data_IF_564704322377
#
_entry.id   IF_564704322377
#
_cell.length_a   1.000
_cell.length_b   1.000
_cell.length_c   1.000
_cell.angle_alpha   90.00
_cell.angle_beta   90.00
_cell.angle_gamma   90.00
#
_symmetry.space_group_name_H-M   'P 1'
#
loop_
_entity.id
_entity.type
_entity.pdbx_description
1 polymer ?
#
# COMPACT_ATOMS: atom_id res chain seq x y z
N UNK A 1 5.53 -20.90 -15.46
CA UNK A 1 6.95 -19.39 -15.78
C UNK A 1 6.24 -18.53 -15.49
N UNK A 2 4.98 -18.32 -15.15
CA UNK A 2 4.12 -17.38 -15.30
C UNK A 2 3.85 -16.01 -14.49
N UNK A 3 4.50 -16.24 -13.08
CA UNK A 3 4.47 -14.93 -12.32
C UNK A 3 5.35 -13.91 -12.32
N UNK A 4 6.62 -13.84 -13.57
CA UNK A 4 7.59 -13.48 -13.54
C UNK A 4 6.90 -12.37 -14.82
N UNK A 5 6.41 -12.89 -15.75
CA UNK A 5 5.95 -12.49 -17.26
C UNK A 5 5.10 -11.06 -16.69
N UNK A 6 3.46 -11.23 -15.87
CA UNK A 6 2.89 -11.17 -14.74
C UNK A 6 3.85 -9.82 -14.30
N UNK A 7 4.83 -10.09 -13.28
CA UNK A 7 5.28 -8.82 -12.87
C UNK A 7 5.82 -8.11 -13.76
N UNK A 8 6.65 -8.17 -14.79
CA UNK A 8 7.67 -7.49 -15.78
C UNK A 8 6.24 -6.47 -15.98
N UNK A 9 4.61 -7.07 -16.91
CA UNK A 9 3.84 -6.45 -17.63
C UNK A 9 3.06 -5.58 -16.22
N UNK A 10 3.10 -5.82 -15.37
CA UNK A 10 2.84 -4.46 -14.27
C UNK A 10 3.20 -3.39 -13.81
N UNK A 11 4.57 -3.51 -13.89
CA UNK A 11 5.67 -2.52 -13.82
C UNK A 11 5.86 -1.68 -14.99
N UNK A 12 5.31 -1.78 -15.91
CA UNK A 12 5.38 -1.42 -17.33
C UNK A 12 4.33 -0.54 -17.63
N UNK A 13 3.00 -1.28 -16.71
CA UNK A 13 2.02 -0.47 -16.99
C UNK A 13 2.13 0.63 -15.25
N UNK A 14 2.20 0.26 -14.46
CA UNK A 14 2.27 1.03 -13.12
C UNK A 14 2.87 2.19 -13.54
N UNK A 15 2.42 3.33 -13.60
CA UNK A 15 2.64 4.76 -13.88
C UNK A 15 2.80 5.50 -15.13
N UNK A 16 2.64 4.58 -16.11
CA UNK A 16 2.80 4.66 -17.43
C UNK A 16 1.06 5.46 -17.98
N UNK A 17 0.10 4.79 -16.99
CA UNK A 17 -0.64 5.67 -16.93
C UNK A 17 -1.43 6.56 -16.88
N UNK A 18 -0.46 6.93 -15.58
CA UNK A 18 -0.90 8.28 -14.88
C UNK A 18 0.17 9.47 -15.69
N UNK A 19 1.18 9.31 -16.40
CA UNK A 19 2.31 9.72 -17.37
C UNK A 19 1.87 9.89 -18.40
N UNK A 20 0.96 9.15 -18.83
CA UNK A 20 -0.22 9.08 -20.26
C UNK A 20 -0.69 10.47 -19.56
N UNK A 21 -2.01 10.66 -18.78
CA UNK A 21 -2.73 11.28 -18.76
C UNK A 21 -2.80 12.86 -18.65
N UNK A 22 -1.43 12.51 -17.62
CA UNK A 22 -0.68 14.06 -17.38
C UNK A 22 -0.43 14.55 -18.64
N UNK A 23 0.65 13.76 -19.04
CA UNK A 23 1.24 14.77 -20.69
C UNK A 23 -0.15 14.90 -22.05
N UNK A 24 -1.48 14.18 -21.97
CA UNK A 24 -2.55 14.46 -22.64
C UNK A 24 -3.44 15.81 -22.30
N UNK A 25 -3.25 16.10 -20.69
CA UNK A 25 -4.31 17.06 -20.49
C UNK A 25 -3.12 18.36 -20.63
N UNK A 26 -1.52 18.58 -20.57
CA UNK A 26 -0.57 19.51 -20.66
C UNK A 26 -0.63 20.09 -22.21
N UNK A 27 -0.69 18.72 -23.26
CA UNK A 27 -0.98 19.27 -24.42
C UNK A 27 -2.24 19.91 -24.94
N UNK A 28 -3.72 19.77 -24.30
CA UNK A 28 -4.61 20.33 -24.12
C UNK A 28 -4.65 21.26 -22.90
N UNK A 29 -3.71 22.32 -22.16
CA UNK A 29 -3.53 22.94 -21.13
C UNK A 29 -4.76 22.85 -20.77
N UNK A 30 -5.42 21.62 -19.73
CA UNK A 30 -6.20 21.19 -19.12
C UNK A 30 -5.73 21.00 -18.10
N UNK A 31 -4.43 21.01 -17.46
CA UNK A 31 -3.55 20.49 -16.46
C UNK A 31 -4.29 20.70 -14.94
N UNK A 32 -5.61 21.51 -14.87
CA UNK A 32 -5.95 22.24 -13.76
C UNK A 32 -6.83 20.93 -13.48
N UNK A 33 -7.71 20.36 -14.56
CA UNK A 33 -7.81 18.52 -14.20
C UNK A 33 -7.82 17.65 -13.99
N UNK A 34 -6.47 17.99 -13.73
CA UNK A 34 -5.63 16.58 -13.48
C UNK A 34 -5.83 15.91 -12.53
N UNK A 35 -6.08 16.62 -11.32
CA UNK A 35 -6.68 15.46 -10.18
C UNK A 35 -8.22 14.93 -10.17
N UNK A 36 -8.66 15.70 -10.53
CA UNK A 36 -10.25 15.06 -10.97
C UNK A 36 -10.09 13.80 -12.28
N UNK A 37 -9.14 13.79 -12.85
CA UNK A 37 -9.32 12.77 -13.67
C UNK A 37 -9.14 11.66 -13.32
N UNK A 38 -7.35 11.79 -12.76
CA UNK A 38 -6.42 11.03 -12.02
C UNK A 38 -7.43 10.23 -10.86
N UNK A 39 -8.23 11.23 -10.10
CA UNK A 39 -9.15 10.45 -9.22
C UNK A 39 -9.94 9.36 -9.77
N UNK A 40 -10.87 9.94 -10.56
CA UNK A 40 -11.70 9.55 -11.25
C UNK A 40 -11.62 7.75 -11.78
N UNK A 41 -10.10 7.89 -12.24
CA UNK A 41 -9.45 6.53 -13.09
C UNK A 41 -9.14 5.60 -12.12
N UNK A 42 -8.28 5.83 -10.49
CA UNK A 42 -8.03 5.35 -9.49
C UNK A 42 -9.42 5.21 -9.03
N UNK A 43 -10.68 5.65 -8.75
CA UNK A 43 -12.17 5.26 -8.28
C UNK A 43 -12.57 4.27 -9.19
N UNK A 44 -12.60 4.15 -10.72
CA UNK A 44 -13.06 3.05 -11.57
C UNK A 44 -12.18 1.69 -11.44
N UNK A 45 -10.85 2.13 -11.07
CA UNK A 45 -10.44 1.04 -10.76
C UNK A 45 -10.21 0.19 -9.33
N UNK A 46 -10.69 0.97 -8.39
CA UNK A 46 -11.14 0.47 -7.07
C UNK A 46 -12.70 -0.21 -7.17
N UNK A 47 -13.40 -0.02 -7.92
CA UNK A 47 -14.67 -0.29 -8.14
C UNK A 47 -14.79 -1.61 -8.53
N UNK A 48 -13.86 -1.82 -10.08
CA UNK A 48 -13.59 -3.22 -10.21
C UNK A 48 -12.57 -3.99 -9.69
N UNK A 49 -12.07 -3.55 -9.16
CA UNK A 49 -11.37 -4.29 -7.81
C UNK A 49 -12.51 -4.92 -6.87
N UNK A 50 -13.30 -4.17 -6.61
CA UNK A 50 -13.99 -4.55 -5.73
C UNK A 50 -15.36 -5.57 -6.38
N UNK A 51 -15.97 -5.46 -7.66
CA UNK A 51 -16.47 -6.37 -8.45
C UNK A 51 -15.81 -7.20 -8.53
N UNK A 52 -14.88 -7.29 -9.06
CA UNK A 52 -13.67 -8.55 -9.12
C UNK A 52 -13.28 -9.36 -8.21
N UNK A 53 -13.33 -8.76 -7.01
CA UNK A 53 -13.40 -9.55 -5.53
C UNK A 53 -14.70 -10.15 -5.37
N UNK A 54 -15.73 -10.02 -5.40
CA UNK A 54 -17.32 -10.07 -5.20
C UNK A 54 -17.73 -11.55 -6.04
N UNK A 55 -17.71 -10.98 -7.42
CA UNK A 55 -18.22 -11.63 -8.29
C UNK A 55 -16.94 -13.33 -8.99
N UNK A 56 -15.51 -12.99 -8.10
CA UNK A 56 -14.39 -14.30 -8.13
C UNK A 56 -14.76 -14.78 -7.82
N UNK A 57 -14.90 -15.50 -6.54
CA UNK A 57 -15.25 -16.27 -5.68
C UNK A 57 -16.52 -16.59 -6.01
N UNK A 58 -17.88 -16.10 -6.56
CA UNK A 58 -19.00 -16.39 -7.40
C UNK A 58 -18.34 -17.66 -8.36
N UNK A 59 -18.32 -17.19 -9.14
CA UNK A 59 -17.50 -17.46 -10.47
C UNK A 59 -16.90 -18.66 -9.95
N UNK A 60 -15.49 -18.79 -9.12
CA UNK A 60 -14.89 -19.86 -9.22
C UNK A 60 -15.71 -21.11 -8.80
N UNK A 61 -16.38 -20.99 -7.65
CA UNK A 61 -17.26 -21.96 -7.25
C UNK A 61 -17.85 -22.58 -8.15
N UNK A 62 -18.83 -22.02 -9.33
CA UNK A 62 -19.56 -22.62 -10.26
C UNK A 62 -18.45 -23.28 -11.35
N UNK A 63 -17.41 -22.23 -12.02
CA UNK A 63 -16.47 -23.00 -12.87
C UNK A 63 -15.34 -22.20 -12.77
N UNK A 64 -14.46 -22.94 -11.86
CA UNK A 64 -12.95 -22.19 -11.15
C UNK A 64 -12.35 -21.97 -12.68
N UNK A 65 -12.38 -22.24 -13.72
CA UNK A 65 -11.18 -21.82 -14.75
C UNK A 65 -11.92 -19.89 -15.53
N UNK A 66 -13.54 -19.73 -15.16
CA UNK A 66 -14.09 -19.29 -15.94
C UNK A 66 -13.76 -17.55 -15.47
N UNK A 67 -12.96 -17.46 -14.31
CA UNK A 67 -12.39 -16.09 -14.01
C UNK A 67 -11.53 -15.48 -14.85
N UNK A 68 -10.28 -16.79 -15.43
CA UNK A 68 -9.52 -16.87 -15.83
C UNK A 68 -9.84 -16.30 -17.17
N UNK A 69 -10.82 -17.17 -17.55
CA UNK A 69 -11.19 -16.37 -19.55
C UNK A 69 -11.82 -15.55 -19.24
N UNK A 70 -12.56 -14.76 -18.20
CA UNK A 70 -13.39 -13.38 -18.51
C UNK A 70 -11.75 -12.71 -18.08
N UNK A 71 -10.97 -12.58 -17.31
CA UNK A 71 -9.81 -11.94 -17.26
C UNK A 71 -9.31 -11.64 -18.78
N UNK A 72 -8.82 -12.87 -19.56
CA UNK A 72 -7.95 -12.93 -20.46
C UNK A 72 -8.82 -12.00 -21.75
N UNK A 73 -9.99 -12.31 -21.37
CA UNK A 73 -10.87 -11.22 -22.31
C UNK A 73 -10.94 -9.89 -22.12
N UNK A 74 -10.99 -9.49 -20.96
CA UNK A 74 -10.67 -8.34 -20.56
C UNK A 74 -9.79 -7.66 -21.03
N UNK A 75 -8.29 -8.08 -20.60
CA UNK A 75 -6.99 -7.86 -21.17
C UNK A 75 -6.92 -7.87 -22.51
N UNK A 76 -7.53 -8.61 -23.58
CA UNK A 76 -7.38 -8.33 -24.94
C UNK A 76 -8.43 -7.16 -25.21
N UNK A 77 -9.67 -6.74 -24.72
CA UNK A 77 -10.72 -5.73 -24.47
C UNK A 77 -9.39 -4.67 -24.61
N UNK A 78 -8.79 -4.05 -22.96
CA UNK A 78 -7.82 -3.36 -22.57
C UNK A 78 -6.86 -2.99 -23.80
N UNK A 79 -6.03 -4.07 -24.42
CA UNK A 79 -5.28 -3.67 -25.67
C UNK A 79 -5.96 -3.58 -26.86
N UNK A 80 -6.93 -3.77 -27.11
CA UNK A 80 -7.52 -2.93 -28.66
C UNK A 80 -8.42 -1.35 -28.38
N UNK A 81 -8.43 -1.46 -26.91
CA UNK A 81 -9.09 0.51 -26.73
C UNK A 81 -7.21 0.73 -26.51
N UNK A 82 -6.66 0.55 -25.89
CA UNK A 82 -5.14 1.16 -25.66
C UNK A 82 -4.24 1.43 -26.83
N UNK A 83 -4.56 0.43 -28.32
CA UNK A 83 -4.33 1.09 -29.58
C UNK A 83 -5.38 2.02 -30.50
N UNK A 84 -6.07 2.95 -29.78
CA UNK A 84 -6.85 3.72 -30.22
C UNK A 84 -6.49 4.79 -29.76
N UNK A 85 -5.83 4.71 -28.25
CA UNK A 85 -4.94 6.21 -27.90
C UNK A 85 -4.54 7.10 -29.34
N UNK A 86 -3.94 8.55 -28.29
CA UNK A 86 -3.15 9.43 -29.41
C UNK A 86 -1.52 9.75 -28.30
N UNK A 87 -0.64 9.32 -28.90
CA UNK A 87 0.21 9.67 -28.29
C UNK A 87 0.76 11.19 -28.57
N UNK A 88 0.59 11.94 -26.93
CA UNK A 88 0.51 13.34 -26.75
C UNK A 88 2.07 13.70 -27.25
N UNK A 89 1.94 14.96 -27.72
CA UNK A 89 3.53 15.78 -28.18
C UNK A 89 4.22 16.11 -27.45
N UNK A 90 5.24 15.08 -26.77
CA UNK A 90 6.44 15.26 -26.04
C UNK A 90 6.99 16.02 -26.73
N UNK A 91 7.63 16.79 -25.18
CA UNK A 91 8.78 17.79 -25.27
C UNK A 91 9.88 17.02 -24.88
N UNK A 92 10.58 16.46 -25.20
CA UNK A 92 12.18 15.25 -24.61
C UNK A 92 13.02 16.40 -24.00
N UNK A 93 12.43 16.75 -23.05
CA UNK A 93 13.65 17.53 -22.29
C UNK A 93 15.37 16.51 -22.05
N UNK A 94 16.20 16.97 -22.69
CA UNK A 94 17.64 15.57 -22.19
C UNK A 94 17.94 15.74 -21.00
N UNK A 95 18.12 14.08 -20.13
CA UNK A 95 17.99 14.07 -19.07
C UNK A 95 19.00 14.26 -18.63
N UNK A 96 18.70 15.40 -17.33
CA UNK A 96 20.23 15.24 -16.42
C UNK A 96 20.21 13.92 -15.53
N UNK A 97 21.66 13.76 -15.47
CA UNK A 97 21.83 12.60 -14.95
C UNK A 97 20.80 11.87 -13.67
N UNK A 98 19.93 10.88 -13.88
CA UNK A 98 18.66 10.56 -13.36
C UNK A 98 19.52 9.73 -12.15
N UNK A 99 20.49 9.00 -12.25
CA UNK A 99 20.68 8.29 -10.67
C UNK A 99 21.93 9.29 -9.94
N UNK A 100 22.60 10.06 -10.24
CA UNK A 100 22.84 11.12 -9.76
C UNK A 100 22.35 12.09 -8.65
N UNK A 101 21.00 12.49 -9.67
CA UNK A 101 20.12 12.79 -8.48
C UNK A 101 18.98 12.11 -7.67
N UNK A 102 19.20 11.09 -8.10
CA UNK A 102 18.55 9.99 -6.97
C UNK A 102 19.56 9.60 -6.14
N UNK A 103 20.77 9.08 -6.49
CA UNK A 103 21.83 8.83 -5.02
C UNK A 103 22.07 10.32 -4.23
N UNK A 104 21.94 11.17 -4.73
CA UNK A 104 22.15 12.62 -3.78
C UNK A 104 20.52 12.52 -3.01
N UNK A 105 19.61 12.43 -3.41
CA UNK A 105 18.11 12.05 -2.65
C UNK A 105 18.23 11.19 -1.74
N UNK A 106 18.74 10.33 -2.14
CA UNK A 106 18.41 9.28 -1.11
C UNK A 106 19.94 9.33 0.32
N UNK A 107 21.32 9.98 -0.22
CA UNK A 107 22.08 10.24 0.61
C UNK A 107 21.36 11.58 1.74
N UNK A 108 20.30 12.13 0.87
CA UNK A 108 19.59 13.28 1.70
C UNK A 108 18.33 12.76 2.92
N UNK A 109 17.77 11.62 2.35
CA UNK A 109 16.61 11.37 3.20
C UNK A 109 17.21 10.27 3.71
N UNK A 110 17.98 9.57 3.90
CA UNK A 110 18.60 8.19 4.63
C UNK A 110 19.93 8.82 5.53
N UNK A 111 20.51 9.90 5.50
CA UNK A 111 21.68 10.30 6.32
C UNK A 111 21.49 11.73 6.49
N UNK A 112 21.53 12.94 6.03
CA UNK A 112 21.24 14.02 6.40
C UNK A 112 20.12 14.50 6.76
N UNK A 113 18.98 14.25 6.50
CA UNK A 113 17.56 14.65 7.15
C UNK A 113 17.12 13.69 8.14
N UNK A 114 17.29 13.79 9.25
CA UNK A 114 16.81 13.24 10.63
C UNK A 114 15.88 12.90 10.58
N UNK A 115 14.89 13.87 10.64
CA UNK A 115 13.27 13.67 10.33
C UNK A 115 12.65 13.23 9.55
N UNK A 116 13.15 13.41 8.61
CA UNK A 116 12.66 12.37 7.02
C UNK A 116 13.03 10.85 7.33
N UNK A 117 14.57 10.89 7.91
CA UNK A 117 15.04 9.39 7.74
C UNK A 117 13.57 8.09 8.66
N UNK A 118 13.40 9.40 9.79
CA UNK A 118 12.64 8.21 10.80
C UNK A 118 10.91 8.37 10.40
N UNK A 119 10.56 9.21 9.67
CA UNK A 119 9.49 9.37 8.64
C UNK A 119 9.58 8.35 7.76
N UNK A 120 10.86 8.29 7.06
CA UNK A 120 10.71 6.87 6.08
C UNK A 120 10.64 5.37 6.56
N UNK A 121 11.95 5.36 7.57
CA UNK A 121 11.79 4.05 8.49
C UNK A 121 10.42 3.05 9.17
N UNK A 122 9.42 4.46 9.60
CA UNK A 122 8.11 4.17 10.18
C UNK A 122 7.53 4.25 9.38
N UNK A 123 7.04 4.55 8.20
CA UNK A 123 6.26 4.66 7.25
C UNK A 123 6.82 2.83 6.12
N UNK A 124 7.98 2.49 6.34
CA UNK A 124 8.58 1.40 5.76
C UNK A 124 7.82 0.41 6.59
N UNK A 125 8.09 0.40 8.40
CA UNK A 125 7.54 -0.98 9.10
C UNK A 125 6.38 -1.03 9.24
N UNK A 126 5.69 -0.23 9.33
CA UNK A 126 4.05 -0.08 9.30
C UNK A 126 3.58 -0.43 7.53
N UNK A 127 3.97 -0.07 6.96
CA UNK A 127 3.93 -0.59 5.40
C UNK A 127 4.18 -2.19 5.58
N UNK A 128 4.89 -2.77 5.99
CA UNK A 128 5.24 -4.07 6.07
C UNK A 128 4.13 -4.37 7.03
N UNK A 129 3.59 -4.00 7.99
CA UNK A 129 2.72 -4.69 9.05
C UNK A 129 1.63 -4.44 8.34
N UNK A 130 0.93 -3.23 7.35
CA UNK A 130 -0.03 -3.27 7.30
C UNK A 130 -0.30 -4.37 5.42
N UNK A 131 0.89 -4.83 4.93
CA UNK A 131 0.49 -5.59 3.59
C UNK A 131 0.71 -7.03 4.17
N UNK A 132 1.52 -7.57 4.90
CA UNK A 132 1.47 -9.30 5.33
C UNK A 132 -0.03 -10.20 5.47
N UNK A 133 -0.59 -8.92 6.21
CA UNK A 133 -2.09 -9.80 6.54
C UNK A 133 -2.67 -9.72 5.11
N UNK A 134 -2.82 -8.92 3.82
CA UNK A 134 -3.41 -9.19 2.94
C UNK A 134 -2.41 -10.22 1.78
N UNK A 135 -1.57 -10.29 2.15
CA UNK A 135 -0.91 -12.07 1.74
C UNK A 135 -1.41 -13.13 2.83
N UNK A 136 -1.73 -13.08 3.63
CA UNK A 136 -2.09 -14.01 4.92
C UNK A 136 -3.48 -14.14 4.91
N UNK A 137 -3.59 -13.32 4.76
CA UNK A 137 -5.79 -13.84 4.72
C UNK A 137 -6.40 -14.73 4.25
N UNK A 138 -5.62 -15.23 2.71
CA UNK A 138 -6.30 -16.11 1.94
C UNK A 138 -6.18 -17.55 2.68
N UNK A 139 -4.82 -18.10 2.67
CA UNK A 139 -4.15 -19.04 3.47
C UNK A 139 -5.23 -18.70 5.10
N UNK A 140 -4.88 -17.91 5.96
CA UNK A 140 -5.63 -17.99 6.93
C UNK A 140 -7.61 -18.65 7.09
N UNK A 141 -7.96 -17.85 6.27
CA UNK A 141 -9.53 -18.30 5.44
C UNK A 141 -9.42 -19.90 4.82
N UNK A 142 -8.56 -20.04 4.64
CA UNK A 142 -8.83 -21.71 3.96
C UNK A 142 -8.20 -22.64 5.37
N UNK A 143 -7.04 -22.35 6.28
CA UNK A 143 -7.28 -23.08 7.13
C UNK A 143 -7.93 -22.97 8.19
N UNK A 144 -8.87 -21.79 8.52
CA UNK A 144 -10.13 -21.88 9.17
C UNK A 144 -11.76 -22.49 8.50
N UNK A 145 -11.39 -23.03 7.47
CA UNK A 145 -12.44 -24.11 6.82
C UNK A 145 -13.55 -22.74 6.34
N UNK A 146 -13.20 -21.06 5.99
CA UNK A 146 -13.91 -20.57 5.63
C UNK A 146 -14.29 -20.78 3.71
N UNK A 147 -15.74 -21.24 3.72
CA UNK A 147 -15.98 -21.27 2.60
C UNK A 147 -15.56 -20.34 1.56
N UNK A 148 -15.53 -20.82 0.32
CA UNK A 148 -14.36 -20.34 -0.64
C UNK A 148 -15.70 -18.85 -1.16
N UNK A 149 -16.88 -18.83 -1.38
CA UNK A 149 -17.41 -17.82 -1.38
C UNK A 149 -17.45 -16.26 -0.97
N UNK A 150 -17.13 -16.76 0.76
CA UNK A 150 -16.73 -15.79 1.57
C UNK A 150 -15.68 -14.99 1.41
N UNK A 151 -14.87 -15.37 0.45
CA UNK A 151 -13.22 -14.74 -0.09
C UNK A 151 -13.42 -13.58 -0.52
N UNK A 152 -14.06 -13.67 -1.58
CA UNK A 152 -14.72 -12.30 -2.02
C UNK A 152 -15.70 -10.96 -1.25
N UNK A 153 -16.97 -11.06 -0.42
CA UNK A 153 -17.16 -10.32 0.28
C UNK A 153 -16.18 -10.33 1.76
N UNK A 154 -15.25 -10.69 2.71
CA UNK A 154 -14.27 -10.39 3.08
C UNK A 154 -13.48 -9.23 2.66
N UNK A 155 -12.73 -9.57 1.97
CA UNK A 155 -12.00 -8.76 0.88
C UNK A 155 -12.48 -7.19 0.47
N UNK A 156 -13.74 -7.61 -0.29
CA UNK A 156 -14.37 -5.93 -0.29
C UNK A 156 -14.52 -5.40 0.88
N UNK A 157 -14.75 -6.07 2.26
CA UNK A 157 -15.12 -5.88 3.53
C UNK A 157 -13.53 -5.17 3.68
N UNK A 158 -13.04 -5.98 3.85
CA UNK A 158 -11.22 -4.69 4.05
C UNK A 158 -10.93 -3.70 3.23
N UNK A 159 -11.24 -3.79 1.83
CA UNK A 159 -11.23 -2.18 1.24
C UNK A 159 -11.92 -1.31 1.40
N UNK A 160 -13.26 -1.26 1.92
CA UNK A 160 -13.77 -0.73 2.65
C UNK A 160 -14.07 -0.07 3.88
N UNK A 161 -13.31 -0.85 4.71
CA UNK A 161 -12.88 -0.43 5.95
C UNK A 161 -11.29 0.23 5.92
N UNK A 162 -10.49 0.49 4.85
CA UNK A 162 -9.57 0.83 4.32
C UNK A 162 -10.32 2.15 4.00
N UNK A 163 -11.16 2.33 3.33
CA UNK A 163 -11.55 3.85 2.75
C UNK A 163 -12.06 4.55 3.33
N UNK A 164 -13.08 4.15 4.58
CA UNK A 164 -13.62 4.81 5.67
C UNK A 164 -12.94 4.90 6.51
N UNK A 165 -11.56 3.98 7.05
CA UNK A 165 -10.71 5.13 7.84
C UNK A 165 -9.60 6.05 7.12
N UNK A 166 -9.52 5.61 5.58
CA UNK A 166 -8.54 6.95 5.35
C UNK A 166 -9.17 8.05 4.82
N UNK A 167 -10.89 8.05 4.80
CA UNK A 167 -11.50 9.04 5.03
C UNK A 167 -11.32 10.05 6.17
N UNK A 168 -11.61 8.94 7.52
CA UNK A 168 -11.72 9.51 9.18
C UNK A 168 -10.29 10.36 9.24
N UNK A 169 -8.97 9.65 8.44
CA UNK A 169 -7.87 9.77 8.78
C UNK A 169 -7.89 11.47 9.09
N UNK A 170 -7.87 12.21 8.76
CA UNK A 170 -7.40 14.10 8.75
C UNK A 170 -8.43 14.30 10.49
N UNK A 171 -9.41 13.97 10.31
CA UNK A 171 -10.41 14.02 11.27
C UNK A 171 -9.89 13.42 12.77
N UNK A 172 -9.31 12.66 12.62
CA UNK A 172 -8.80 11.26 13.64
C UNK A 172 -7.46 11.99 14.06
N UNK A 173 -6.88 12.98 13.19
CA UNK A 173 -5.50 13.50 13.19
C UNK A 173 -5.73 14.59 14.09
N UNK A 174 -6.70 15.50 13.91
CA UNK A 174 -7.56 16.65 14.40
C UNK A 174 -7.47 16.47 16.01
N UNK A 175 -7.74 15.61 16.27
CA UNK A 175 -8.19 15.30 17.61
C UNK A 175 -7.30 13.93 18.88
N UNK A 176 -6.87 13.63 18.28
CA UNK A 176 -5.42 12.70 18.78
C UNK A 176 -4.14 13.57 18.51
N UNK A 177 -3.48 14.17 17.83
CA UNK A 177 -2.67 14.59 17.44
C UNK A 177 -1.09 13.83 16.82
N UNK A 178 -0.26 14.30 17.00
CA UNK A 178 0.85 13.42 16.19
C UNK A 178 1.36 12.44 17.12
N UNK A 179 1.27 12.57 18.21
CA UNK A 179 1.67 11.41 19.36
C UNK A 179 0.98 10.25 19.62
N UNK A 180 -0.09 10.62 20.05
CA UNK A 180 -1.61 9.86 20.26
C UNK A 180 -1.84 8.72 19.04
N UNK A 181 -1.50 10.03 17.53
CA UNK A 181 -1.74 9.44 16.35
C UNK A 181 -1.14 7.51 15.87
N UNK A 182 0.44 8.18 16.39
CA UNK A 182 1.14 7.04 15.88
C UNK A 182 1.26 6.02 17.39
N UNK A 183 1.05 6.24 18.14
CA UNK A 183 0.37 5.16 19.75
C UNK A 183 -0.41 4.09 18.44
N UNK A 184 -2.00 5.10 18.75
CA UNK A 184 -2.60 4.27 17.53
C UNK A 184 -2.67 3.37 16.60
N UNK A 185 -1.71 3.52 15.98
CA UNK A 185 -1.00 2.86 14.91
C UNK A 185 -0.29 1.24 15.41
N UNK A 186 0.29 2.22 16.10
CA UNK A 186 1.16 0.92 16.76
C UNK A 186 0.48 -0.05 17.84
N UNK A 187 -0.73 0.23 18.68
CA UNK A 187 -1.54 -0.54 18.93
C UNK A 187 -2.78 -1.45 18.27
N UNK A 188 -3.11 -0.83 17.32
CA UNK A 188 -3.94 -1.26 16.06
C UNK A 188 -2.99 -2.09 15.11
N UNK A 189 -1.93 -2.19 15.22
CA UNK A 189 -1.09 -3.58 14.50
C UNK A 189 -0.69 -4.38 15.22
N UNK A 190 -0.33 -4.26 16.68
CA UNK A 190 -0.18 -5.16 17.46
C UNK A 190 -1.23 -5.93 18.02
N UNK A 191 -2.26 -5.07 18.52
CA UNK A 191 -3.48 -5.75 18.67
C UNK A 191 -4.27 -6.55 17.48
N UNK A 192 -3.92 -6.56 16.24
CA UNK A 192 -4.50 -6.82 15.09
C UNK A 192 -3.54 -8.35 15.03
N UNK A 193 -2.34 -8.25 14.73
CA UNK A 193 -1.91 -9.09 14.91
C UNK A 193 -1.78 -10.28 16.15
N UNK A 194 -1.89 -9.49 17.45
CA UNK A 194 -2.35 -10.74 18.34
C UNK A 194 -3.56 -11.12 18.27
N UNK A 195 -4.69 -10.68 18.10
CA UNK A 195 -5.86 -10.83 17.85
C UNK A 195 -6.02 -12.10 16.76
N UNK A 196 -5.40 -12.31 15.30
CA UNK A 196 -5.05 -12.82 14.20
C UNK A 196 -4.44 -14.28 14.60
N UNK A 197 -3.53 -13.94 15.74
CA UNK A 197 -2.59 -15.67 16.29
C UNK A 197 -3.64 -16.04 17.11
N UNK A 198 -4.08 -15.34 18.48
CA UNK A 198 -4.53 -16.17 18.98
C UNK A 198 -6.03 -16.37 19.07
N UNK A 199 -7.19 -15.63 18.20
CA UNK A 199 -7.88 -15.82 17.99
C UNK A 199 -8.54 -16.14 16.62
N UNK A 200 -9.20 -17.55 16.72
CA UNK A 200 -9.39 -17.78 15.33
C UNK A 200 -10.85 -17.87 15.07
N UNK A 201 -11.15 -18.62 13.93
CA UNK A 201 -12.83 -18.38 13.33
C UNK A 201 -13.61 -17.03 13.09
N UNK A 202 -14.72 -16.32 13.27
CA UNK A 202 -14.98 -15.34 12.87
C UNK A 202 -14.38 -13.81 13.12
N UNK A 203 -14.24 -13.77 14.69
CA UNK A 203 -13.75 -13.38 15.40
C UNK A 203 -12.24 -12.72 15.31
N UNK A 204 -11.60 -13.71 14.66
CA UNK A 204 -10.15 -13.16 13.74
C UNK A 204 -10.28 -12.27 12.69
N UNK A 205 -11.64 -12.26 11.86
CA UNK A 205 -11.88 -11.09 10.66
C UNK A 205 -12.09 -9.41 11.46
N UNK A 206 -12.55 -9.67 12.65
CA UNK A 206 -12.67 -8.10 13.46
C UNK A 206 -11.05 -7.52 13.63
N UNK A 207 -10.26 -8.52 14.09
CA UNK A 207 -8.46 -8.21 14.14
C UNK A 207 -7.87 -7.58 13.06
N UNK A 208 -8.45 -8.78 11.75
CA UNK A 208 -7.94 -8.22 10.20
C UNK A 208 -8.37 -6.73 10.25
N UNK A 209 -10.08 -6.65 10.12
CA UNK A 209 -10.40 -5.92 9.83
C UNK A 209 -9.72 -3.96 11.15
N UNK A 210 -9.12 -4.64 12.14
CA UNK A 210 -8.11 -3.70 12.58
C UNK A 210 -7.15 -3.23 11.89
N UNK A 211 -6.41 -4.00 11.65
CA UNK A 211 -4.95 -3.73 10.37
C UNK A 211 -5.65 -3.11 9.36
N UNK A 212 -6.50 -3.35 8.66
CA UNK A 212 -7.25 -2.64 7.43
C UNK A 212 -7.03 -1.10 7.95
N UNK A 213 -7.95 -0.73 8.94
CA UNK A 213 -8.21 0.27 9.49
C UNK A 213 -6.79 1.42 9.54
N UNK A 214 -6.26 0.58 10.33
CA UNK A 214 -4.74 1.06 10.20
C UNK A 214 -3.98 1.48 9.07
N UNK A 215 -3.93 0.58 7.71
CA UNK A 215 -3.60 0.77 6.89
C UNK A 215 -4.84 2.36 5.92
N UNK A 216 -5.67 2.14 6.28
CA UNK A 216 -6.51 3.31 5.74
C UNK A 216 -6.26 4.62 6.31
N UNK A 217 -5.92 4.81 7.88
CA UNK A 217 -5.72 6.04 8.43
C UNK A 217 -3.96 6.23 8.13
N UNK A 218 -3.48 5.39 8.17
CA UNK A 218 -1.62 5.65 8.00
C UNK A 218 -1.31 6.19 6.66
N UNK A 219 -2.06 5.89 5.70
CA UNK A 219 -1.78 5.75 4.25
C UNK A 219 -1.50 7.76 3.60
N UNK A 220 -2.44 8.64 4.09
CA UNK A 220 -2.63 10.19 3.90
C UNK A 220 -1.70 10.74 5.26
N UNK A 221 -1.53 10.05 6.26
CA UNK A 221 -0.95 10.43 6.78
C UNK A 221 0.41 10.47 7.11
N UNK A 222 1.13 9.87 6.47
CA UNK A 222 2.81 9.29 6.68
C UNK A 222 3.25 10.27 5.33
N UNK A 223 2.26 10.07 4.60
CA UNK A 223 2.07 10.78 3.77
C UNK A 223 2.88 12.53 3.71
N UNK A 224 2.10 12.67 4.41
CA UNK A 224 1.44 14.47 4.60
C UNK A 224 2.81 14.49 5.29
N UNK A 225 3.59 13.75 6.39
CA UNK A 225 4.51 14.19 7.11
C UNK A 225 5.41 14.09 6.22
N UNK A 226 5.85 13.32 5.00
CA UNK A 226 6.97 12.78 4.38
C UNK A 226 7.60 13.73 3.42
N UNK A 227 6.07 14.71 3.17
CA UNK A 227 5.93 15.78 2.23
C UNK A 227 6.15 17.17 2.57
N UNK A 228 6.38 17.18 3.92
CA UNK A 228 5.94 18.51 4.44
C UNK A 228 7.97 18.83 4.94
N UNK A 229 8.91 17.22 4.86
CA UNK A 229 10.22 17.21 5.19
C UNK A 229 10.86 17.13 3.71
N UNK A 230 10.04 17.18 2.54
CA UNK A 230 11.06 17.39 1.09
C UNK A 230 10.41 18.32 0.59
N UNK A 231 11.70 19.16 0.30
CA UNK A 231 11.72 20.03 -0.76
C UNK A 231 10.83 19.98 -2.62
N UNK A 232 10.61 20.64 -2.91
CA UNK A 232 9.34 20.59 -4.35
C UNK A 232 10.61 19.81 -5.35
N UNK A 233 11.28 20.45 -5.39
CA UNK A 233 12.92 19.66 -6.13
C UNK A 233 12.74 18.19 -6.10
N UNK A 234 12.62 17.46 -5.40
CA UNK A 234 13.68 15.98 -4.52
C UNK A 234 12.19 15.63 -4.06
N UNK A 235 11.31 15.97 -4.34
CA UNK A 235 9.79 15.38 -4.23
C UNK A 235 9.36 13.56 -4.34
N UNK A 236 9.80 13.78 -6.25
CA UNK A 236 9.39 12.63 -6.98
C UNK A 236 10.84 11.62 -6.26
N UNK A 237 11.71 11.98 -6.32
CA UNK A 237 13.04 11.05 -6.14
C UNK A 237 12.55 10.35 -5.13
N UNK A 238 12.38 10.63 -3.84
CA UNK A 238 12.36 10.57 -2.19
C UNK A 238 10.85 9.73 -2.25
N UNK A 239 9.87 10.14 -2.96
CA UNK A 239 8.68 9.23 -2.76
C UNK A 239 8.93 8.12 -3.89
N UNK A 240 9.97 7.96 -4.51
CA UNK A 240 10.21 6.64 -5.55
C UNK A 240 11.29 6.00 -4.62
N UNK A 241 11.98 6.29 -3.82
CA UNK A 241 13.07 5.39 -2.68
C UNK A 241 12.30 5.50 -1.60
N UNK A 242 11.07 5.96 -1.20
CA UNK A 242 10.32 4.90 -0.32
C UNK A 242 9.43 3.91 -0.96
N UNK A 243 8.88 4.05 -2.15
CA UNK A 243 8.54 2.77 -2.74
C UNK A 243 9.36 1.77 -2.92
N UNK A 244 10.64 2.18 -3.73
CA UNK A 244 11.60 1.36 -3.39
C UNK A 244 12.34 0.04 -1.77
N UNK A 245 12.12 1.21 -0.89
CA UNK A 245 12.42 0.64 0.46
C UNK A 245 11.75 -0.28 0.47
N UNK A 246 10.31 0.24 0.92
CA UNK A 246 9.04 -0.78 1.32
C UNK A 246 9.17 -1.83 0.15
N UNK A 247 9.27 -2.08 -1.09
CA UNK A 247 9.08 -2.86 -1.94
C UNK A 247 10.24 -4.04 -1.88
N UNK A 248 11.57 -3.45 -1.32
CA UNK A 248 13.21 -4.01 -1.01
C UNK A 248 12.65 -4.83 0.25
N UNK A 249 12.61 -4.51 1.68
CA UNK A 249 11.73 -4.54 2.54
C UNK A 249 10.36 -5.70 2.28
N UNK A 250 9.91 -6.11 1.75
CA UNK A 250 8.89 -7.02 1.55
C UNK A 250 9.34 -8.12 0.51
N UNK A 251 10.54 -7.90 -0.66
CA UNK A 251 10.76 -9.05 -0.97
C UNK A 251 11.73 -9.83 -0.43
N UNK A 252 12.80 -9.08 0.78
CA UNK A 252 13.25 -9.60 1.75
C UNK A 252 12.85 -10.42 2.96
N UNK A 253 11.83 -10.29 3.38
CA UNK A 253 10.83 -10.78 4.26
C UNK A 253 9.81 -11.56 4.18
N UNK A 254 9.46 -11.34 2.52
CA UNK A 254 7.73 -11.54 2.23
C UNK A 254 8.12 -13.04 2.13
N UNK A 255 9.06 -13.57 1.07
CA UNK A 255 9.18 -15.20 1.26
C UNK A 255 9.83 -16.39 2.72
N UNK A 256 10.30 -15.28 3.37
CA UNK A 256 10.49 -15.77 4.42
C UNK A 256 9.36 -15.98 5.89
N UNK A 257 8.28 -15.28 5.65
CA UNK A 257 7.15 -14.87 6.25
C UNK A 257 6.29 -16.06 5.25
N UNK A 258 6.29 -16.46 4.12
CA UNK A 258 5.45 -17.36 3.62
C UNK A 258 6.03 -18.64 3.75
N UNK A 259 7.27 -18.77 3.53
CA UNK A 259 7.90 -20.27 4.72
C UNK A 259 7.67 -20.26 5.72
N UNK A 260 7.34 -19.36 6.41
CA UNK A 260 7.05 -19.80 7.92
C UNK A 260 5.64 -19.79 8.01
N UNK A 261 4.40 -19.80 7.37
CA UNK A 261 3.38 -19.97 7.17
C UNK A 261 3.11 -21.08 6.79
N UNK A 262 4.08 -21.54 5.72
CA UNK A 262 3.68 -23.18 5.23
C UNK A 262 4.58 -24.04 6.06
N UNK A 263 5.24 -23.74 7.28
CA UNK A 263 5.30 -24.70 7.75
C UNK A 263 5.17 -25.03 9.44
N UNK A 264 4.62 -23.38 9.92
CA UNK A 264 3.78 -23.56 11.53
C UNK A 264 2.48 -22.91 11.02
N UNK A 265 2.12 -23.11 10.05
CA UNK A 265 0.69 -22.36 10.02
C UNK A 265 0.56 -20.86 10.04
N UNK A 266 -0.36 -20.37 9.78
CA UNK A 266 -0.82 -18.83 9.93
C UNK A 266 -1.07 -17.98 10.84
N UNK A 267 -1.57 -18.84 11.64
CA UNK A 267 -1.70 -18.36 13.57
C UNK A 267 -0.82 -18.25 14.11
N UNK A 268 0.26 -18.97 13.76
CA UNK A 268 1.72 -18.84 14.57
C UNK A 268 2.14 -17.96 13.73
N UNK A 269 2.54 -18.08 12.69
CA UNK A 269 3.17 -17.03 11.88
C UNK A 269 2.73 -15.41 11.92
N UNK A 270 1.29 -15.43 12.75
CA UNK A 270 0.39 -13.85 12.58
C UNK A 270 1.66 -13.74 14.43
N UNK A 271 1.32 -14.80 15.34
CA UNK A 271 1.99 -13.98 16.21
C UNK A 271 3.61 -13.87 16.17
N UNK A 272 4.66 -14.82 15.39
CA UNK A 272 5.87 -14.10 15.08
C UNK A 272 6.29 -12.84 14.60
N UNK A 273 5.05 -12.44 13.28
CA UNK A 273 4.69 -11.27 13.09
C UNK A 273 4.53 -10.13 14.11
N UNK A 274 3.80 -10.58 15.34
CA UNK A 274 3.33 -9.59 16.49
C UNK A 274 4.81 -9.67 17.13
N UNK A 275 5.45 -10.49 17.59
CA UNK A 275 6.56 -10.69 18.38
C UNK A 275 7.82 -9.16 17.62
N UNK A 276 7.83 -9.61 16.72
CA UNK A 276 8.96 -8.84 15.63
C UNK A 276 8.58 -7.46 15.54
N UNK A 277 7.05 -7.32 15.22
CA UNK A 277 6.45 -5.56 15.00
C UNK A 277 6.44 -5.27 16.74
N UNK A 278 6.50 -5.76 17.83
CA UNK A 278 6.45 -5.45 18.91
C UNK A 278 7.63 -4.79 19.40
N UNK A 279 9.01 -5.51 19.21
CA UNK A 279 10.72 -4.53 18.77
C UNK A 279 10.74 -4.20 18.25
N UNK A 280 10.34 -3.77 16.82
CA UNK A 280 10.55 -2.66 16.14
C UNK A 280 10.01 -1.49 16.35
N UNK A 281 8.38 -1.54 16.50
CA UNK A 281 7.39 -0.59 15.78
C UNK A 281 7.77 0.38 17.32
N UNK A 282 7.49 0.44 18.40
CA UNK A 282 7.80 0.84 19.34
C UNK A 282 9.00 1.87 19.78
N UNK A 283 9.95 1.32 19.63
CA UNK A 283 11.20 2.21 19.40
C UNK A 283 11.44 3.24 17.96
N UNK A 284 11.18 2.78 17.11
CA UNK A 284 10.96 3.68 15.93
C UNK A 284 10.05 4.88 16.53
N UNK A 285 8.97 4.43 16.53
CA UNK A 285 7.49 5.33 16.69
C UNK A 285 8.11 6.34 17.76
N UNK A 286 8.98 6.11 18.70
CA UNK A 286 9.61 7.31 19.88
C UNK A 286 10.61 7.78 19.13
N UNK A 287 11.38 7.63 18.26
CA UNK A 287 12.56 8.34 17.69
C UNK A 287 12.03 9.46 16.57
N UNK A 288 10.85 8.52 15.92
CA UNK A 288 9.87 9.66 15.02
C UNK A 288 9.59 10.94 16.16
N UNK A 289 8.58 10.23 17.21
CA UNK A 289 7.77 11.72 18.36
C UNK A 289 9.10 12.16 18.37
N UNK A 290 9.97 11.95 18.96
CA UNK A 290 10.92 12.76 19.18
C UNK A 290 11.42 13.21 18.76
N UNK A 291 11.47 13.44 17.42
CA UNK A 291 12.10 14.40 16.39
C UNK A 291 10.85 15.05 15.90
N UNK A 292 9.40 14.91 16.07
CA UNK A 292 8.49 15.98 15.77
C UNK A 292 8.98 16.61 17.08
N UNK A 293 8.72 16.24 18.43
CA UNK A 293 8.96 17.60 19.64
C UNK A 293 10.06 18.70 19.02
N UNK A 294 10.83 17.93 19.05
CA UNK A 294 12.03 18.86 19.12
C UNK A 294 11.97 20.29 18.15
N UNK A 295 10.92 20.35 17.42
CA UNK A 295 10.59 21.59 16.62
C UNK A 295 9.48 22.35 17.04
N UNK A 296 8.66 22.27 17.94
CA UNK A 296 7.52 22.71 19.04
C UNK A 296 8.25 23.84 19.85
N UNK A 297 10.10 22.96 20.59
CA UNK A 297 10.83 23.69 21.89
C UNK A 297 11.40 24.88 20.75
N UNK A 298 11.71 25.28 19.38
CA UNK A 298 12.30 26.00 18.95
C UNK A 298 12.05 26.87 18.06
N UNK A 299 10.65 27.21 18.07
CA UNK A 299 9.50 28.40 17.71
C UNK A 299 8.97 28.85 19.17
#
# INVERSE_FOLDING_TARGET
MDHRVLGISFAFISGSDSALLFETLKGSSEEVYYARHEGRMKGFGQIGEACGAIFSGLLYTTAPLLPFFIQIAVWVLALLLTRTFTEPDRQTSVPKSHIVEALQSTRYALVENRRLRYTLILNIILGLASFYPVWLVQPYMQDGGVPVEWFGPIWAVANLSVTLAALASHRTHLRLGDKSIILLFVLLSLGGYLGLGLVGGVWGFLYYYLLTCMRGLRGPMMLNYAQREISSSNRAGILSLQSLLFRLGFVCTGPLVGKLADRVGVQLTFLFLCGAFALALPPVAWLFVRCLASERGSR
#
